data_IF_684285867044
#
_entry.id   IF_684285867044
#
_cell.length_a   1.000
_cell.length_b   1.000
_cell.length_c   1.000
_cell.angle_alpha   90.00
_cell.angle_beta   90.00
_cell.angle_gamma   90.00
#
_symmetry.space_group_name_H-M   'P 1'
#
loop_
_entity.id
_entity.type
_entity.pdbx_description
1 polymer ?
#
# COMPACT_ATOMS: atom_id res chain seq x y z
N UNK A 1 -31.83 11.79 -20.24
CA UNK A 1 -31.26 10.81 -19.97
C UNK A 1 -29.26 11.43 -19.87
N UNK A 2 -28.65 10.38 -19.00
CA UNK A 2 -27.27 10.72 -18.96
C UNK A 2 -26.85 10.35 -20.65
N UNK A 3 -25.94 11.26 -20.80
CA UNK A 3 -25.34 10.53 -22.33
C UNK A 3 -24.22 9.22 -21.93
N UNK A 4 -24.68 8.29 -23.03
CA UNK A 4 -23.58 6.98 -22.98
C UNK A 4 -22.15 7.19 -22.31
N UNK A 5 -21.65 8.25 -23.79
CA UNK A 5 -19.94 8.91 -23.29
C UNK A 5 -19.80 9.29 -21.93
N UNK A 6 -20.45 9.92 -21.08
CA UNK A 6 -20.33 10.11 -19.82
C UNK A 6 -20.38 9.15 -19.06
N UNK A 7 -20.97 8.25 -18.85
CA UNK A 7 -20.96 6.77 -17.88
C UNK A 7 -19.58 6.30 -18.62
N UNK A 8 -19.25 6.13 -19.70
CA UNK A 8 -18.02 5.44 -20.19
C UNK A 8 -16.65 6.71 -19.54
N UNK A 9 -17.12 8.04 -19.62
CA UNK A 9 -15.54 8.54 -19.24
C UNK A 9 -16.11 8.48 -17.61
N UNK A 10 -16.87 7.96 -16.62
CA UNK A 10 -16.68 8.08 -15.47
C UNK A 10 -16.45 6.51 -14.78
N UNK A 11 -16.67 5.76 -15.83
CA UNK A 11 -15.91 4.40 -15.55
C UNK A 11 -14.54 4.47 -15.72
N UNK A 12 -13.86 5.27 -17.07
CA UNK A 12 -12.32 5.28 -17.20
C UNK A 12 -11.79 5.91 -15.98
N UNK A 13 -12.47 6.96 -15.14
CA UNK A 13 -11.65 7.83 -14.36
C UNK A 13 -11.81 7.17 -13.11
N UNK A 14 -12.70 6.17 -12.69
CA UNK A 14 -12.41 5.81 -11.48
C UNK A 14 -11.48 4.32 -11.86
N UNK A 15 -11.44 3.55 -13.15
CA UNK A 15 -10.38 3.03 -12.84
C UNK A 15 -9.28 3.16 -12.90
N UNK A 16 -8.62 4.35 -13.65
CA UNK A 16 -7.36 5.08 -13.20
C UNK A 16 -7.40 5.10 -11.94
N UNK A 17 -8.31 6.08 -11.15
CA UNK A 17 -8.39 6.19 -9.55
C UNK A 17 -7.62 4.89 -8.57
N UNK A 18 -8.76 3.88 -9.15
CA UNK A 18 -8.46 2.51 -8.52
C UNK A 18 -7.32 1.73 -8.62
N UNK A 19 -7.26 1.91 -10.13
CA UNK A 19 -5.79 1.60 -10.56
C UNK A 19 -4.33 1.86 -9.96
N UNK A 20 -4.31 3.67 -9.79
CA UNK A 20 -2.87 4.00 -8.96
C UNK A 20 -3.31 3.77 -7.51
N UNK A 21 -4.73 3.81 -6.56
CA UNK A 21 -4.83 3.57 -5.18
C UNK A 21 -4.01 2.41 -5.00
N UNK A 22 -4.70 1.57 -5.67
CA UNK A 22 -4.33 -0.35 -5.58
C UNK A 22 -2.85 -0.71 -6.00
N UNK A 23 -1.68 0.29 -6.18
CA UNK A 23 -0.60 0.57 -6.48
C UNK A 23 0.35 0.42 -5.34
N UNK A 24 -0.51 1.30 -4.15
CA UNK A 24 0.35 1.72 -2.72
C UNK A 24 -0.17 0.79 -1.74
N UNK A 25 -1.67 0.56 -1.71
CA UNK A 25 -2.31 -0.44 -1.12
C UNK A 25 -1.89 -1.45 -0.56
N UNK A 26 -1.44 -2.60 -1.45
CA UNK A 26 -1.06 -3.75 -0.84
C UNK A 26 0.80 -3.59 -0.79
N UNK A 27 1.36 -2.41 -0.75
CA UNK A 27 2.79 -2.20 -0.76
C UNK A 27 2.52 -1.75 0.63
N UNK A 28 1.86 -0.94 1.22
CA UNK A 28 1.65 0.29 2.66
C UNK A 28 0.96 -1.67 3.64
N UNK A 29 -0.06 -2.44 3.22
CA UNK A 29 -0.08 -3.34 4.24
C UNK A 29 1.08 -4.84 4.50
N UNK A 30 1.49 -4.74 2.88
CA UNK A 30 2.88 -5.63 2.88
C UNK A 30 3.75 -5.22 4.02
N UNK A 31 4.02 -4.08 3.88
CA UNK A 31 5.17 -3.17 4.32
C UNK A 31 5.19 -3.50 6.10
N UNK A 32 3.76 -2.73 6.16
CA UNK A 32 3.15 -2.70 7.55
C UNK A 32 3.73 -4.46 8.51
N UNK A 33 3.65 -5.57 7.96
CA UNK A 33 3.68 -6.48 8.29
C UNK A 33 5.34 -7.00 8.29
N UNK A 34 6.24 -6.72 7.50
CA UNK A 34 7.47 -6.94 7.42
C UNK A 34 8.23 -5.93 8.64
N UNK A 35 7.57 -4.72 9.12
CA UNK A 35 8.11 -3.68 9.49
C UNK A 35 8.15 -4.45 11.25
N UNK A 36 6.80 -4.79 11.12
CA UNK A 36 6.01 -5.36 12.70
C UNK A 36 7.11 -6.63 13.18
N UNK A 37 7.87 -7.59 12.04
CA UNK A 37 8.08 -8.38 11.98
C UNK A 37 9.90 -8.11 12.62
N UNK A 38 10.55 -7.40 11.60
CA UNK A 38 11.57 -6.53 11.91
C UNK A 38 11.78 -5.82 13.09
N UNK A 39 11.25 -5.11 13.80
CA UNK A 39 10.88 -4.81 15.24
C UNK A 39 10.93 -5.86 16.31
N UNK A 40 10.06 -6.45 16.22
CA UNK A 40 9.97 -7.58 17.30
C UNK A 40 11.22 -8.44 16.75
N UNK A 41 11.81 -8.51 16.05
CA UNK A 41 12.67 -9.11 15.90
C UNK A 41 14.21 -8.93 16.33
N UNK A 42 14.26 -6.92 16.17
CA UNK A 42 14.94 -6.34 16.95
C UNK A 42 14.65 -6.50 18.50
N UNK A 43 13.63 -5.84 19.23
CA UNK A 43 13.22 -6.22 20.51
C UNK A 43 13.33 -7.49 21.48
N UNK A 44 13.38 -8.36 20.38
CA UNK A 44 13.78 -10.52 20.88
C UNK A 44 15.40 -10.17 20.97
N UNK A 45 16.00 -9.78 19.61
CA UNK A 45 17.37 -10.40 19.58
C UNK A 45 18.29 -9.13 20.20
N UNK A 46 18.26 -7.92 20.35
CA UNK A 46 18.75 -6.97 20.95
C UNK A 46 19.99 -6.58 19.56
N UNK A 47 19.97 -6.90 18.58
CA UNK A 47 20.64 -6.42 17.39
C UNK A 47 20.06 -5.27 16.66
N UNK A 48 20.62 -3.86 16.57
CA UNK A 48 20.51 -3.14 16.05
C UNK A 48 20.42 -2.58 14.62
N UNK A 49 21.36 -3.57 13.99
CA UNK A 49 20.51 -3.44 12.38
C UNK A 49 19.38 -3.77 12.09
N UNK A 50 18.37 -4.73 12.88
CA UNK A 50 17.22 -4.51 12.77
C UNK A 50 16.17 -3.37 12.89
N UNK A 51 17.02 -2.72 13.82
CA UNK A 51 16.12 -1.50 14.44
C UNK A 51 16.73 -0.36 13.01
N UNK A 52 18.19 -0.33 12.53
CA UNK A 52 18.18 0.39 11.80
C UNK A 52 17.31 0.04 10.31
N UNK A 53 16.80 -1.33 10.18
CA UNK A 53 15.89 -1.66 8.93
C UNK A 53 14.54 -1.32 9.28
N UNK A 54 14.44 -1.06 10.56
CA UNK A 54 13.00 -0.38 10.75
C UNK A 54 12.53 1.07 10.86
N UNK A 55 13.48 2.05 10.41
CA UNK A 55 13.41 3.23 10.21
C UNK A 55 13.48 3.76 8.90
#
# INVERSE_FOLDING_TARGET
MISESVVDLSRFQFAMTAMYHFLFVPLTLGLAFILAIMETTYVISGKEIYKDMTK
#
